data_IF_514454995557
#
_entry.id   IF_514454995557
#
_cell.length_a   1.000
_cell.length_b   1.000
_cell.length_c   1.000
_cell.angle_alpha   90.00
_cell.angle_beta   90.00
_cell.angle_gamma   90.00
#
_symmetry.space_group_name_H-M   'P 1'
#
loop_
_entity.id
_entity.type
_entity.pdbx_description
1 polymer ?
#
# COMPACT_ATOMS: atom_id res chain seq x y z
N UNK A 1 5.79 -10.06 -7.07
CA UNK A 1 5.58 -10.58 -6.35
C UNK A 1 4.89 -11.99 -6.13
N UNK A 2 4.95 -13.41 -6.25
CA UNK A 2 3.94 -14.03 -6.44
C UNK A 2 4.08 -15.04 -4.70
N UNK A 3 2.74 -14.66 -4.90
CA UNK A 3 1.63 -15.58 -3.60
C UNK A 3 0.51 -16.63 -3.66
N UNK A 4 0.33 -17.21 -2.52
CA UNK A 4 -0.89 -17.90 -3.15
C UNK A 4 -1.68 -17.62 -2.57
N UNK A 5 -3.40 -18.01 -2.69
CA UNK A 5 -4.69 -17.95 -1.91
C UNK A 5 -4.53 -17.77 -0.50
N UNK A 6 -4.96 -17.26 0.70
CA UNK A 6 -4.69 -17.34 2.19
C UNK A 6 -3.58 -16.75 2.75
N UNK A 7 -2.50 -16.98 1.89
CA UNK A 7 -1.42 -16.07 2.68
C UNK A 7 -1.49 -14.57 3.26
N UNK A 8 -0.12 -14.40 3.20
CA UNK A 8 -0.62 -12.43 3.66
C UNK A 8 0.55 -11.89 2.30
N UNK A 9 0.63 -10.50 2.01
CA UNK A 9 1.64 -9.84 1.26
C UNK A 9 1.94 -8.83 2.45
N UNK A 10 3.19 -8.50 2.46
CA UNK A 10 4.19 -7.36 2.79
C UNK A 10 4.10 -6.64 1.52
N UNK A 11 3.62 -5.48 0.85
CA UNK A 11 4.66 -4.84 -0.06
C UNK A 11 5.21 -3.84 -0.10
N UNK A 12 6.62 -3.93 -0.27
CA UNK A 12 7.44 -3.43 0.68
C UNK A 12 7.68 -1.86 -0.34
N UNK A 13 7.51 -0.52 0.64
CA UNK A 13 7.41 0.38 0.21
C UNK A 13 8.52 1.60 1.53
N UNK A 14 9.66 1.55 0.95
CA UNK A 14 10.19 2.41 2.16
C UNK A 14 10.65 3.85 1.82
N UNK A 15 10.70 5.16 2.52
CA UNK A 15 11.11 6.38 2.13
C UNK A 15 12.08 7.02 3.43
N UNK A 16 12.87 7.93 2.79
CA UNK A 16 13.47 8.50 3.88
C UNK A 16 12.86 9.70 4.55
N UNK A 17 12.13 9.53 5.66
CA UNK A 17 11.56 10.96 6.27
C UNK A 17 12.58 12.10 6.60
N UNK A 18 12.09 13.36 5.73
CA UNK A 18 12.36 14.41 6.29
C UNK A 18 12.00 15.01 7.00
N UNK A 19 12.46 15.10 8.60
CA UNK A 19 12.21 15.93 9.15
C UNK A 19 12.64 17.15 9.11
N UNK A 20 11.92 18.65 7.67
CA UNK A 20 12.30 19.52 7.88
C UNK A 20 11.47 20.62 8.93
N UNK A 21 11.00 21.97 8.58
CA UNK A 21 10.68 22.88 9.86
C UNK A 21 9.07 22.44 9.71
N UNK A 22 8.25 21.89 8.66
CA UNK A 22 7.06 21.52 8.71
C UNK A 22 6.96 20.06 8.16
N UNK A 23 6.89 19.18 9.12
CA UNK A 23 7.17 17.62 8.14
C UNK A 23 5.35 17.41 7.69
N UNK A 24 5.03 17.00 6.20
CA UNK A 24 4.37 16.71 5.90
C UNK A 24 4.47 15.22 5.66
N UNK A 25 3.50 13.94 5.78
CA UNK A 25 4.00 12.66 5.44
C UNK A 25 2.31 12.49 4.73
N UNK A 26 2.24 11.85 3.07
CA UNK A 26 0.95 11.64 2.87
C UNK A 26 1.66 10.59 2.08
N UNK A 27 1.13 9.01 2.25
CA UNK A 27 1.45 8.08 1.58
C UNK A 27 -0.12 7.76 0.96
N UNK A 28 0.14 7.34 -0.32
CA UNK A 28 -0.88 6.71 -0.54
C UNK A 28 -0.63 5.28 -1.54
N UNK A 29 -1.49 4.43 -1.41
CA UNK A 29 -1.50 3.34 -2.01
C UNK A 29 -2.19 2.58 -2.96
N UNK A 30 -2.43 2.29 -4.67
CA UNK A 30 -3.43 2.50 -5.34
C UNK A 30 -3.16 1.14 -6.01
N UNK A 31 -4.17 0.78 -7.03
CA UNK A 31 -4.37 -1.00 -7.24
C UNK A 31 -4.72 -0.49 -8.83
N UNK A 32 -3.60 -0.51 -9.46
CA UNK A 32 -4.26 -0.64 -11.14
C UNK A 32 -4.31 -2.05 -11.44
N UNK A 33 -5.59 -2.68 -12.22
CA UNK A 33 -5.92 -3.90 -13.04
C UNK A 33 -6.13 -3.48 -14.35
N UNK A 34 -5.47 -4.62 -14.88
CA UNK A 34 -5.85 -4.62 -16.58
C UNK A 34 -7.11 -4.35 -17.13
N UNK A 35 -8.07 -4.18 -16.73
CA UNK A 35 -9.50 -4.19 -16.87
C UNK A 35 -10.32 -3.17 -16.13
N UNK A 36 -9.62 -2.59 -15.16
CA UNK A 36 -10.46 -1.59 -14.39
C UNK A 36 -9.13 -0.51 -14.63
N UNK A 37 -10.37 0.78 -14.05
CA UNK A 37 -9.78 2.16 -13.48
C UNK A 37 -8.53 1.74 -11.89
N UNK A 38 -7.62 2.59 -12.30
CA UNK A 38 -6.94 3.04 -10.87
C UNK A 38 -7.58 2.91 -9.23
N UNK A 39 -7.76 2.12 -8.27
CA UNK A 39 -8.35 2.97 -7.76
C UNK A 39 -7.23 3.08 -6.41
N UNK A 40 -7.82 3.48 -5.24
CA UNK A 40 -7.07 4.15 -4.17
C UNK A 40 -7.56 3.01 -3.08
N UNK A 41 -6.37 2.08 -2.37
CA UNK A 41 -6.18 0.77 -0.97
C UNK A 41 -6.36 1.55 -0.33
N UNK A 42 -5.15 1.94 0.19
CA UNK A 42 -5.30 2.72 1.76
C UNK A 42 -4.55 4.20 1.48
N UNK A 43 -4.72 4.78 2.70
CA UNK A 43 -4.40 6.27 2.14
C UNK A 43 -4.10 7.04 3.77
N UNK A 44 -2.72 7.34 3.98
CA UNK A 44 -2.41 7.94 5.32
C UNK A 44 -2.34 9.71 5.13
N UNK A 45 -3.23 9.43 5.92
CA UNK A 45 -2.57 12.14 5.97
C UNK A 45 -3.25 12.42 6.82
N UNK A 46 -2.96 13.15 7.28
CA UNK A 46 -2.82 14.01 8.70
C UNK A 46 -3.16 13.07 9.76
N UNK A 47 -2.15 12.16 10.13
CA UNK A 47 -1.83 11.51 11.16
C UNK A 47 -2.97 9.90 11.26
N UNK A 48 -3.62 10.25 10.23
CA UNK A 48 -4.90 8.90 10.34
C UNK A 48 -4.65 8.26 8.98
N UNK A 49 -5.12 6.79 9.42
CA UNK A 49 -5.00 6.09 7.78
C UNK A 49 -7.03 6.07 7.56
N UNK A 50 -6.67 6.13 6.42
CA UNK A 50 -8.02 5.55 5.62
C UNK A 50 -8.07 4.49 4.92
N UNK A 51 -9.25 3.75 5.31
CA UNK A 51 -9.11 2.79 3.94
C UNK A 51 -10.38 3.15 3.30
N UNK A 52 -10.39 3.10 1.88
CA UNK A 52 -11.72 3.91 0.89
C UNK A 52 -13.08 2.30 0.79
N UNK A 53 -12.54 1.42 1.20
CA UNK A 53 -13.30 0.33 1.00
C UNK A 53 -13.29 -0.70 2.15
N UNK A 54 -14.55 0.15 2.94
CA UNK A 54 -15.03 -0.69 4.22
C UNK A 54 -15.43 -2.06 4.42
N UNK A 55 -15.87 -2.27 3.10
CA UNK A 55 -16.04 -3.89 3.15
C UNK A 55 -14.78 -4.82 3.14
N UNK A 56 -13.35 -4.48 2.71
CA UNK A 56 -12.32 -5.04 3.05
C UNK A 56 -11.69 -4.81 4.52
N UNK A 57 -12.42 -3.56 5.42
CA UNK A 57 -12.06 -3.70 6.76
C UNK A 57 -11.68 -4.67 7.69
N UNK A 58 -9.90 -4.45 7.88
CA UNK A 58 -9.07 -5.50 8.44
C UNK A 58 -8.39 -6.34 7.63
N UNK A 59 -8.62 -6.62 6.58
CA UNK A 59 -7.44 -7.47 5.42
C UNK A 59 -6.37 -6.09 5.18
N UNK A 60 -6.25 -5.00 4.86
CA UNK A 60 -5.31 -3.78 4.78
C UNK A 60 -4.71 -3.42 5.86
N UNK A 61 -3.52 -2.76 5.59
CA UNK A 61 -3.06 -1.69 7.09
C UNK A 61 -1.76 -1.33 6.46
N UNK A 62 -0.78 -0.55 6.91
CA UNK A 62 0.27 -0.49 6.74
C UNK A 62 0.92 -0.84 8.15
N UNK A 63 2.11 -1.90 7.41
CA UNK A 63 2.90 -2.74 8.07
C UNK A 63 3.67 -2.09 9.38
N UNK A 64 4.65 -1.00 9.24
CA UNK A 64 5.46 -0.22 9.58
C UNK A 64 5.49 0.86 10.66
N UNK A 65 6.63 1.58 11.20
CA UNK A 65 7.08 2.73 11.14
C UNK A 65 6.37 3.63 9.97
N UNK A 66 5.83 4.17 9.70
CA UNK A 66 5.55 4.74 8.33
C UNK A 66 6.08 5.92 8.88
N UNK A 67 6.31 6.35 9.68
CA UNK A 67 7.13 7.80 10.58
C UNK A 67 8.43 7.54 10.38
N UNK A 68 8.60 6.77 10.28
CA UNK A 68 10.58 6.03 10.51
C UNK A 68 11.36 5.62 8.87
N UNK A 69 9.79 5.65 7.92
CA UNK A 69 10.37 5.17 6.85
C UNK A 69 9.79 4.03 5.98
N UNK A 70 8.88 3.13 7.02
CA UNK A 70 7.81 1.89 6.13
C UNK A 70 6.67 2.21 6.07
N UNK A 71 6.79 2.58 5.06
CA UNK A 71 5.14 3.07 4.20
C UNK A 71 4.65 1.24 3.62
N UNK A 72 5.15 0.22 3.52
CA UNK A 72 4.97 -0.70 3.38
C UNK A 72 3.35 -1.90 3.67
N UNK A 73 2.77 -2.00 2.54
CA UNK A 73 1.33 -2.27 2.88
C UNK A 73 1.49 -4.20 3.10
N UNK A 74 0.24 -4.22 4.26
CA UNK A 74 -0.38 -5.70 4.12
C UNK A 74 -1.61 -5.45 3.84
N UNK A 75 -1.55 -7.08 2.98
CA UNK A 75 -2.79 -7.54 2.53
C UNK A 75 -2.53 -9.21 2.80
N UNK A 76 -3.53 -9.16 3.93
CA UNK A 76 -3.97 -10.84 4.57
C UNK A 76 -4.91 -11.24 4.05
N UNK A 77 -4.87 -12.93 3.96
CA UNK A 77 -5.87 -13.66 3.45
C UNK A 77 -6.30 -13.26 1.73
N UNK A 78 -5.44 -13.60 1.45
CA UNK A 78 -4.93 -13.23 -0.25
C UNK A 78 -6.30 -13.95 -1.07
N UNK A 79 -6.72 -13.18 -2.16
CA UNK A 79 -7.43 -13.75 -2.86
C UNK A 79 -7.05 -13.80 -4.17
N UNK A 80 -7.36 -14.07 -4.93
CA UNK A 80 -7.24 -13.87 -6.59
C UNK A 80 -7.48 -12.73 -7.38
N UNK A 81 -8.83 -12.62 -6.05
CA UNK A 81 -8.85 -10.78 -6.92
C UNK A 81 -8.29 -9.72 -6.48
N UNK A 82 -7.15 -10.30 -5.58
CA UNK A 82 -6.37 -8.99 -5.30
C UNK A 82 -5.14 -9.17 -6.11
N UNK A 83 -5.09 -9.86 -7.29
CA UNK A 83 -3.39 -9.22 -8.05
C UNK A 83 -3.79 -8.48 -8.94
N UNK A 84 -2.90 -7.81 -9.47
CA UNK A 84 -2.69 -6.52 -9.87
C UNK A 84 -1.39 -5.61 -9.70
N UNK A 85 -1.33 -4.37 -10.13
CA UNK A 85 -0.32 -3.56 -10.40
C UNK A 85 -0.74 -2.59 -8.96
N UNK A 86 0.41 -2.76 -7.93
CA UNK A 86 0.14 -1.79 -6.55
C UNK A 86 1.70 -0.75 -6.71
N UNK A 87 0.72 0.41 -6.63
CA UNK A 87 1.94 1.44 -6.54
C UNK A 87 1.68 2.25 -4.99
N UNK A 88 2.80 2.62 -4.73
CA UNK A 88 3.04 3.34 -3.35
C UNK A 88 3.23 4.32 -3.96
N UNK A 89 2.62 5.33 -3.43
CA UNK A 89 2.90 7.58 -3.65
C UNK A 89 3.10 7.98 -1.88
N UNK A 90 4.38 7.98 -1.70
CA UNK A 90 4.94 8.61 -0.77
C UNK A 90 5.20 10.23 -0.94
N UNK A 91 4.38 10.89 -0.51
CA UNK A 91 4.80 12.42 -0.50
C UNK A 91 5.35 13.00 1.11
N UNK A 92 6.74 13.62 1.18
CA UNK A 92 7.23 13.98 2.60
C UNK A 92 8.30 15.26 2.28
N UNK A 93 7.59 16.25 3.06
CA UNK A 93 8.65 17.61 2.89
C UNK A 93 8.18 17.92 1.49
N UNK A 94 7.06 17.87 0.97
CA UNK A 94 7.40 18.04 -1.16
C UNK A 94 7.37 17.33 -1.63
N UNK A 95 8.92 16.33 -1.31
CA UNK A 95 9.44 15.48 -2.19
C UNK A 95 8.73 14.25 -2.45
N UNK A 96 8.49 13.72 -3.58
CA UNK A 96 7.62 12.77 -4.19
C UNK A 96 8.56 11.60 -4.38
N UNK A 97 8.03 10.11 -3.61
CA UNK A 97 8.22 8.67 -4.37
C UNK A 97 7.55 7.85 -4.32
N UNK A 98 8.38 6.90 -5.37
CA UNK A 98 7.01 6.18 -5.77
C UNK A 98 7.61 4.48 -6.08
N UNK A 99 6.71 3.53 -5.58
CA UNK A 99 7.31 2.44 -5.91
C UNK A 99 6.23 1.81 -6.51
N UNK A 100 6.54 0.60 -7.07
CA UNK A 100 5.86 -0.11 -7.81
C UNK A 100 5.78 -1.57 -8.10
N UNK A 101 5.07 -1.94 -7.52
CA UNK A 101 4.94 -3.87 -7.37
C UNK A 101 3.65 -4.89 -7.92
N UNK A 102 4.04 -5.35 -9.01
CA UNK A 102 2.97 -6.73 -9.47
C UNK A 102 2.87 -7.61 -8.25
N UNK A 103 1.82 -7.77 -7.98
CA UNK A 103 0.89 -8.88 -7.15
C UNK A 103 0.38 -9.71 -8.09
N UNK A 104 1.26 -11.11 -7.91
CA UNK A 104 0.04 -12.27 -8.27
C UNK A 104 -0.16 -13.54 -7.47
N UNK A 105 -1.37 -13.23 -7.24
CA UNK A 105 -1.88 -14.31 -6.55
C UNK A 105 -2.34 -15.55 -7.23
N UNK A 106 -2.13 -16.65 -6.52
CA UNK A 106 -2.45 -18.43 -7.38
C UNK A 106 -3.14 -19.37 -6.62
N UNK A 107 -3.89 -20.11 -7.12
CA UNK A 107 -4.46 -20.82 -6.43
C UNK A 107 -3.97 -21.92 -5.73
N UNK A 108 -4.10 -22.58 -4.95
CA UNK A 108 -3.88 -23.65 -4.10
C UNK A 108 -3.81 -25.30 -4.82
N UNK A 109 -2.82 -25.85 -5.35
CA UNK A 109 -2.77 -27.15 -6.16
C UNK A 109 -3.02 -27.82 -5.26
#
# INVERSE_FOLDING_TARGET
MKRVVGDNATLPCHHQFWAGDAPTLDIEWLLLKPSSKQRVVITYFAGRVYDPNEAEAGRLSLTGDYLKGDASLLISDLSLGDSGEYTCKVKNGGKYQWSTINLIVQGKS
#
